data_IF_588394847688
#
_entry.id   IF_588394847688
#
_cell.length_a   1.000
_cell.length_b   1.000
_cell.length_c   1.000
_cell.angle_alpha   90.00
_cell.angle_beta   90.00
_cell.angle_gamma   90.00
#
_symmetry.space_group_name_H-M   'P 1'
#
loop_
_entity.id
_entity.type
_entity.pdbx_description
1 polymer ?
#
# COMPACT_ATOMS: atom_id res chain seq x y z
N UNK A 1 31.22 -35.25 -1.84
CA UNK A 1 30.30 -35.26 -0.35
C UNK A 1 29.42 -34.47 -1.08
N UNK A 2 28.06 -35.17 -0.65
CA UNK A 2 27.10 -34.04 -0.99
C UNK A 2 26.87 -33.48 0.59
N UNK A 3 26.44 -32.34 0.22
CA UNK A 3 25.98 -31.25 1.13
C UNK A 3 24.12 -31.34 1.36
N UNK A 4 24.23 -32.03 2.53
CA UNK A 4 23.20 -32.18 2.82
C UNK A 4 22.44 -30.86 3.17
N UNK A 5 21.48 -30.21 2.52
CA UNK A 5 20.77 -28.97 3.09
C UNK A 5 19.61 -29.41 4.76
N UNK A 6 20.02 -28.53 5.40
CA UNK A 6 19.10 -28.70 6.27
C UNK A 6 17.74 -27.84 6.24
N UNK A 7 16.56 -28.78 6.16
CA UNK A 7 15.51 -27.78 6.10
C UNK A 7 15.09 -27.37 7.38
N UNK A 8 14.67 -25.64 7.55
CA UNK A 8 14.65 -24.88 8.63
C UNK A 8 13.18 -25.86 9.12
N UNK A 9 13.34 -26.24 10.78
CA UNK A 9 12.28 -26.50 11.49
C UNK A 9 11.62 -25.98 12.13
N UNK A 10 11.19 -24.46 11.75
CA UNK A 10 10.43 -23.38 12.07
C UNK A 10 9.08 -23.46 12.26
N UNK A 11 8.40 -23.73 11.52
CA UNK A 11 7.06 -24.44 11.34
C UNK A 11 6.21 -24.54 12.54
N UNK A 12 6.99 -25.88 13.53
CA UNK A 12 5.85 -25.98 14.77
C UNK A 12 6.01 -24.83 15.81
N UNK A 13 7.17 -24.23 15.86
CA UNK A 13 7.11 -22.81 16.86
C UNK A 13 6.19 -22.08 16.98
N UNK A 14 5.51 -21.57 15.24
CA UNK A 14 4.81 -20.45 15.22
C UNK A 14 3.43 -20.70 15.45
N UNK A 15 3.13 -22.23 15.57
CA UNK A 15 1.66 -22.60 16.02
C UNK A 15 1.73 -22.55 17.15
N UNK A 16 2.25 -23.04 18.33
CA UNK A 16 2.78 -22.42 19.87
C UNK A 16 2.57 -21.57 20.45
N UNK A 17 3.21 -20.64 19.67
CA UNK A 17 2.98 -19.22 20.13
C UNK A 17 2.09 -18.37 19.81
N UNK A 18 1.09 -18.85 19.36
CA UNK A 18 -0.57 -17.91 18.78
C UNK A 18 -1.34 -18.05 19.84
N UNK A 19 -0.97 -19.53 20.88
CA UNK A 19 -1.89 -19.19 22.06
C UNK A 19 -1.65 -18.64 23.39
N UNK A 20 -0.39 -17.51 23.17
CA UNK A 20 -0.22 -17.15 24.25
C UNK A 20 -0.23 -15.58 24.28
N UNK A 21 -0.68 -14.61 23.19
CA UNK A 21 -1.29 -13.66 22.70
C UNK A 21 -1.70 -12.59 24.02
N UNK A 22 -1.20 -11.71 24.73
CA UNK A 22 -1.81 -10.85 25.26
C UNK A 22 -3.02 -10.50 24.53
N UNK A 23 -4.05 -10.36 25.80
CA UNK A 23 -5.28 -10.07 25.77
C UNK A 23 -6.04 -8.47 25.30
N UNK A 24 -4.96 -7.76 24.77
CA UNK A 24 -5.16 -6.67 24.18
C UNK A 24 -6.05 -5.80 23.30
N UNK A 25 -6.74 -7.07 22.38
CA UNK A 25 -7.90 -6.53 21.26
C UNK A 25 -8.82 -6.13 21.41
N UNK A 26 -9.30 -4.87 20.72
CA UNK A 26 -10.58 -4.49 20.54
C UNK A 26 -11.49 -5.51 20.55
N UNK A 27 -12.20 -6.33 20.74
CA UNK A 27 -12.76 -7.55 20.50
C UNK A 27 -14.22 -7.82 19.28
N UNK A 28 -14.76 -6.44 19.01
CA UNK A 28 -15.25 -6.04 18.17
C UNK A 28 -15.77 -7.10 17.01
N UNK A 29 -15.08 -6.86 15.96
CA UNK A 29 -15.55 -7.52 15.08
C UNK A 29 -14.51 -9.05 14.35
N UNK A 30 -13.35 -9.14 15.97
CA UNK A 30 -12.67 -10.00 15.57
C UNK A 30 -13.04 -11.54 16.47
N UNK A 31 -13.04 -12.66 15.55
CA UNK A 31 -13.26 -13.83 16.24
C UNK A 31 -11.92 -15.04 15.59
N UNK A 32 -11.28 -15.08 16.67
CA UNK A 32 -10.07 -16.27 16.67
C UNK A 32 -10.58 -17.48 16.14
N UNK A 33 -11.85 -18.15 16.20
CA UNK A 33 -12.63 -19.43 15.59
C UNK A 33 -12.67 -19.36 13.94
N UNK A 34 -12.93 -18.26 14.07
CA UNK A 34 -13.83 -17.28 12.58
C UNK A 34 -12.28 -17.41 11.75
N UNK A 35 -11.32 -16.55 11.97
CA UNK A 35 -10.42 -16.69 11.44
C UNK A 35 -9.67 -18.09 10.98
N UNK A 36 -9.17 -18.80 12.06
CA UNK A 36 -9.14 -20.13 12.11
C UNK A 36 -10.13 -20.72 11.06
N UNK A 37 -11.18 -21.02 11.36
CA UNK A 37 -11.56 -21.84 10.51
C UNK A 37 -11.24 -21.04 8.78
N UNK A 38 -11.51 -19.83 8.55
CA UNK A 38 -11.54 -19.27 7.32
C UNK A 38 -9.81 -19.54 6.64
N UNK A 39 -8.76 -20.05 7.18
CA UNK A 39 -7.57 -20.31 7.21
C UNK A 39 -8.38 -21.47 6.38
N UNK A 40 -8.74 -22.91 7.47
CA UNK A 40 -8.69 -24.13 6.76
C UNK A 40 -9.68 -24.25 5.68
N UNK A 41 -10.71 -23.26 5.74
CA UNK A 41 -11.97 -23.30 4.76
C UNK A 41 -12.15 -22.49 4.51
N UNK A 42 -11.47 -21.94 3.75
CA UNK A 42 -11.85 -20.47 3.24
C UNK A 42 -13.11 -20.27 2.46
N UNK A 43 -14.47 -19.48 2.69
CA UNK A 43 -15.12 -19.56 1.60
C UNK A 43 -14.81 -19.23 0.14
N UNK A 44 -15.42 -20.10 -0.59
CA UNK A 44 -15.31 -19.31 -2.38
C UNK A 44 -15.37 -18.05 -2.73
N UNK A 45 -15.17 -17.79 -3.99
CA UNK A 45 -15.26 -16.39 -4.04
C UNK A 45 -16.87 -16.90 -5.24
N UNK A 46 -17.62 -15.49 -5.31
CA UNK A 46 -18.75 -15.89 -6.35
C UNK A 46 -18.36 -16.22 -7.81
N UNK A 47 -19.64 -16.64 -8.74
CA UNK A 47 -19.27 -16.76 -9.92
C UNK A 47 -18.68 -15.66 -10.74
N UNK A 48 -17.53 -15.41 -11.81
CA UNK A 48 -17.34 -14.50 -12.44
C UNK A 48 -18.85 -13.56 -13.34
N UNK A 49 -18.70 -12.94 -13.06
CA UNK A 49 -20.20 -11.67 -13.56
C UNK A 49 -19.88 -11.99 -15.11
N UNK A 50 -21.23 -11.50 -15.52
CA UNK A 50 -21.30 -11.36 -17.49
C UNK A 50 -20.48 -9.82 -18.10
N UNK A 51 -19.51 -10.16 -18.91
CA UNK A 51 -19.11 -8.94 -19.66
C UNK A 51 -19.80 -7.56 -19.63
N UNK A 52 -19.41 -6.86 -19.45
CA UNK A 52 -19.43 -5.74 -19.62
C UNK A 52 -18.53 -4.88 -20.90
N UNK A 53 -19.15 -4.16 -21.69
CA UNK A 53 -18.79 -3.25 -22.76
C UNK A 53 -17.75 -2.32 -22.33
N UNK A 54 -16.89 -1.71 -22.41
CA UNK A 54 -16.15 -0.51 -22.19
C UNK A 54 -16.89 0.44 -22.70
N UNK A 55 -16.83 1.18 -21.88
CA UNK A 55 -17.75 2.55 -22.22
C UNK A 55 -16.81 4.00 -21.08
N UNK A 56 -16.34 4.92 -22.10
CA UNK A 56 -15.47 6.06 -21.69
C UNK A 56 -14.44 5.20 -21.43
N UNK A 57 -13.17 6.95 -20.59
CA UNK A 57 -12.00 6.32 -20.31
C UNK A 57 -11.54 5.14 -19.10
N UNK A 58 -12.29 5.13 -18.46
CA UNK A 58 -12.06 4.63 -16.76
C UNK A 58 -13.19 4.21 -16.30
N UNK A 59 -14.32 3.18 -17.33
CA UNK A 59 -15.21 2.49 -16.81
C UNK A 59 -15.05 1.48 -15.70
N UNK A 60 -16.56 1.25 -14.17
CA UNK A 60 -16.08 -0.15 -14.14
C UNK A 60 -16.57 -1.02 -14.98
N UNK A 61 -15.58 -1.86 -15.29
CA UNK A 61 -15.45 -2.97 -16.12
C UNK A 61 -15.82 -4.37 -14.95
N UNK A 62 -16.95 -4.94 -15.50
CA UNK A 62 -17.45 -6.17 -14.75
C UNK A 62 -16.03 -7.21 -15.39
N UNK A 63 -15.74 -8.22 -14.76
CA UNK A 63 -14.58 -8.69 -15.40
C UNK A 63 -15.71 -10.51 -15.52
N UNK A 64 -15.70 -10.58 -17.18
CA UNK A 64 -16.17 -11.75 -17.55
C UNK A 64 -15.99 -12.80 -17.04
N UNK A 65 -14.34 -13.01 -17.41
CA UNK A 65 -13.51 -14.24 -17.11
C UNK A 65 -12.94 -14.02 -15.62
N UNK A 66 -13.00 -13.26 -14.91
CA UNK A 66 -12.26 -13.45 -13.94
C UNK A 66 -12.37 -14.70 -12.90
N UNK A 67 -11.60 -15.42 -13.04
CA UNK A 67 -11.30 -17.17 -12.51
C UNK A 67 -11.76 -17.00 -11.42
N UNK A 68 -12.45 -17.12 -11.24
CA UNK A 68 -12.78 -17.95 -9.37
C UNK A 68 -11.76 -19.67 -9.74
N UNK A 69 -10.31 -19.64 -9.31
CA UNK A 69 -9.88 -20.82 -8.75
C UNK A 69 -10.10 -22.00 -8.24
N UNK A 70 -11.25 -21.63 -7.11
CA UNK A 70 -12.20 -22.55 -6.34
C UNK A 70 -10.87 -22.37 -5.26
N UNK A 71 -10.63 -23.11 -4.43
CA UNK A 71 -9.91 -23.20 -3.15
C UNK A 71 -8.67 -23.87 -4.03
N UNK A 72 -7.34 -23.28 -3.49
CA UNK A 72 -6.30 -23.57 -3.73
C UNK A 72 -5.35 -24.25 -2.58
N UNK A 73 -5.33 -25.41 -2.29
CA UNK A 73 -4.58 -25.61 -1.43
C UNK A 73 -3.09 -25.44 -1.09
N UNK A 74 -2.18 -24.87 -2.23
CA UNK A 74 -1.05 -23.82 -1.98
C UNK A 74 -1.22 -23.02 -1.52
N UNK A 75 -2.11 -22.18 -1.76
CA UNK A 75 -2.64 -20.64 -1.54
C UNK A 75 -2.59 -20.35 0.21
N UNK A 76 -1.48 -19.79 0.98
CA UNK A 76 -1.23 -20.07 2.19
C UNK A 76 -2.37 -19.48 2.91
N UNK A 77 -3.61 -18.26 2.94
CA UNK A 77 -4.69 -17.24 3.50
C UNK A 77 -5.59 -18.24 3.06
N UNK A 78 -6.11 -18.97 2.38
CA UNK A 78 -7.23 -19.57 1.58
C UNK A 78 -7.86 -18.38 1.00
N UNK A 79 -6.49 -17.70 0.03
CA UNK A 79 -6.91 -16.67 -0.54
C UNK A 79 -7.57 -17.30 -2.11
N UNK A 80 -8.52 -16.50 -2.91
CA UNK A 80 -8.78 -17.00 -4.22
C UNK A 80 -8.37 -16.21 -5.18
N UNK A 81 -7.48 -16.63 -6.06
CA UNK A 81 -7.11 -16.15 -7.14
C UNK A 81 -8.31 -15.37 -7.79
N UNK A 82 -8.09 -14.13 -8.20
CA UNK A 82 -8.87 -13.72 -9.64
C UNK A 82 -8.42 -13.16 -10.46
N UNK A 83 -8.48 -13.59 -11.64
CA UNK A 83 -7.70 -13.76 -12.94
C UNK A 83 -8.23 -12.69 -13.35
N UNK A 84 -8.13 -11.48 -14.03
CA UNK A 84 -8.82 -10.27 -14.72
C UNK A 84 -8.74 -11.10 -16.42
N UNK A 85 -9.95 -10.76 -17.07
CA UNK A 85 -10.37 -11.08 -18.49
C UNK A 85 -9.18 -10.22 -19.13
N UNK A 86 -9.05 -10.80 -20.34
CA UNK A 86 -8.08 -9.91 -21.24
C UNK A 86 -9.27 -8.64 -22.12
N UNK A 87 -10.37 -8.71 -22.20
CA UNK A 87 -11.16 -7.39 -22.03
C UNK A 87 -11.19 -6.39 -21.20
N UNK A 88 -10.68 -6.65 -19.78
CA UNK A 88 -10.89 -5.41 -18.85
C UNK A 88 -9.49 -4.54 -19.47
N UNK A 89 -8.99 -4.97 -19.83
CA UNK A 89 -7.45 -4.68 -20.66
C UNK A 89 -6.46 -4.00 -18.97
N UNK A 90 -6.75 -5.19 -18.08
CA UNK A 90 -5.75 -5.13 -16.76
C UNK A 90 -4.79 -6.14 -16.97
N UNK A 91 -3.61 -5.28 -16.51
CA UNK A 91 -2.17 -5.82 -17.17
C UNK A 91 -0.77 -5.52 -16.00
N UNK A 92 -0.22 -6.24 -16.05
CA UNK A 92 1.00 -5.67 -15.60
C UNK A 92 1.76 -4.91 -16.34
N UNK A 93 2.99 -4.48 -15.39
CA UNK A 93 3.70 -3.99 -16.51
C UNK A 93 4.94 -4.49 -17.61
N UNK A 94 5.02 -5.36 -17.22
CA UNK A 94 5.45 -6.56 -18.67
C UNK A 94 4.10 -6.83 -19.50
N UNK A 95 3.20 -6.23 -19.47
CA UNK A 95 2.01 -6.98 -21.06
C UNK A 95 0.93 -7.99 -19.75
N UNK A 96 1.86 -8.95 -18.91
CA UNK A 96 0.95 -10.24 -18.41
C UNK A 96 0.17 -9.92 -17.69
N UNK A 97 -1.62 -10.52 -18.25
CA UNK A 97 -2.63 -10.19 -17.43
C UNK A 97 -2.24 -10.23 -15.94
N UNK A 98 -3.30 -9.21 -15.46
CA UNK A 98 -3.21 -8.94 -14.21
C UNK A 98 -3.82 -10.16 -13.10
N UNK A 99 -3.92 -10.14 -12.18
CA UNK A 99 -4.80 -10.32 -10.31
C UNK A 99 -4.72 -10.25 -9.39
N UNK A 100 -5.75 -10.52 -9.19
CA UNK A 100 -6.16 -10.07 -7.05
C UNK A 100 -6.48 -11.34 -6.72
N UNK A 101 -6.29 -10.97 -5.37
CA UNK A 101 -6.88 -12.36 -4.62
C UNK A 101 -7.83 -11.70 -3.31
N UNK A 102 -8.46 -13.06 -3.12
CA UNK A 102 -9.54 -12.53 -2.35
C UNK A 102 -10.21 -13.77 -0.99
N UNK A 103 -10.26 -13.15 0.21
CA UNK A 103 -10.80 -14.30 0.99
C UNK A 103 -11.43 -13.77 1.60
N UNK A 104 -12.53 -14.64 1.49
CA UNK A 104 -14.07 -13.83 1.93
C UNK A 104 -14.12 -14.42 3.20
N UNK A 105 -14.90 -14.30 4.75
CA UNK A 105 -15.31 -14.45 5.94
C UNK A 105 -16.85 -14.64 5.28
N UNK A 106 -17.52 -15.34 5.88
CA UNK A 106 -18.87 -15.92 5.98
C UNK A 106 -19.66 -14.80 7.06
N UNK A 107 -20.96 -14.55 7.04
CA UNK A 107 -21.81 -13.35 7.76
C UNK A 107 -21.36 -12.18 7.96
N UNK A 108 -19.97 -11.69 7.31
CA UNK A 108 -19.53 -10.30 7.48
C UNK A 108 -19.94 -9.69 5.95
N UNK A 109 -20.16 -8.59 6.20
CA UNK A 109 -20.58 -7.45 4.40
C UNK A 109 -18.95 -6.31 5.03
N UNK A 110 -18.25 -6.44 5.99
CA UNK A 110 -17.06 -5.37 5.86
C UNK A 110 -15.90 -5.88 5.03
N UNK A 111 -15.41 -4.99 4.99
CA UNK A 111 -14.22 -5.88 3.62
C UNK A 111 -12.79 -4.66 4.04
N UNK A 112 -11.45 -5.04 4.13
CA UNK A 112 -10.46 -4.65 3.64
C UNK A 112 -9.79 -4.85 2.40
N UNK A 113 -9.28 -3.43 1.66
CA UNK A 113 -9.00 -3.42 0.24
C UNK A 113 -7.39 -3.36 0.77
N UNK A 114 -6.51 -4.30 0.56
CA UNK A 114 -5.14 -3.81 0.62
C UNK A 114 -4.20 -3.83 -0.80
N UNK A 115 -3.86 -2.86 -0.62
CA UNK A 115 -2.80 -2.53 -1.37
C UNK A 115 -1.37 -3.02 -1.49
N UNK A 116 -0.54 -3.45 -2.32
CA UNK A 116 0.54 -3.87 -1.83
C UNK A 116 1.81 -2.62 -1.88
N UNK A 117 2.34 -2.53 -1.11
CA UNK A 117 3.93 -1.85 -1.27
C UNK A 117 4.92 -2.71 -2.47
N UNK A 118 5.85 -1.42 -3.27
CA UNK A 118 6.44 -2.19 -3.91
C UNK A 118 7.45 -1.38 -4.90
N UNK A 119 7.74 0.00 -4.26
CA UNK A 119 8.52 1.04 -5.12
C UNK A 119 7.84 1.62 -6.35
N UNK A 120 8.45 1.93 -6.81
CA UNK A 120 7.85 2.83 -8.31
C UNK A 120 8.72 2.95 -9.58
N UNK A 121 8.68 3.20 -10.69
CA UNK A 121 9.38 2.93 -12.16
C UNK A 121 9.03 4.21 -12.53
N UNK A 122 10.49 4.63 -13.58
CA UNK A 122 9.94 5.79 -14.76
C UNK A 122 11.16 5.81 -15.27
N UNK A 123 12.04 4.81 -15.83
CA UNK A 123 13.22 4.21 -16.53
C UNK A 123 13.69 2.91 -16.48
N UNK A 124 14.31 2.50 -17.76
CA UNK A 124 14.57 1.33 -17.99
C UNK A 124 15.07 0.23 -16.33
N UNK A 125 15.94 0.80 -15.68
CA UNK A 125 16.78 0.76 -14.87
C UNK A 125 15.37 0.13 -13.36
N UNK A 126 14.78 1.21 -13.41
CA UNK A 126 13.74 1.05 -12.48
C UNK A 126 12.63 -0.14 -12.71
N UNK A 127 12.30 -0.42 -13.93
CA UNK A 127 10.90 -0.98 -14.21
C UNK A 127 11.40 -2.31 -14.82
N UNK A 128 12.90 -2.68 -14.71
CA UNK A 128 13.13 -3.57 -15.48
C UNK A 128 13.83 -5.14 -14.37
N UNK A 129 13.69 -4.17 -13.14
CA UNK A 129 13.89 -4.67 -11.96
C UNK A 129 15.32 -4.80 -11.32
N UNK A 130 16.28 -4.37 -12.43
CA UNK A 130 17.52 -3.82 -11.52
C UNK A 130 18.08 -3.00 -10.71
N UNK A 131 17.26 -2.37 -10.18
CA UNK A 131 16.75 -1.07 -9.03
C UNK A 131 16.91 -1.91 -7.98
N UNK A 132 16.42 -3.26 -7.81
CA UNK A 132 16.22 -3.96 -6.21
C UNK A 132 14.69 -3.88 -5.85
N UNK A 133 14.71 -3.27 -4.72
CA UNK A 133 13.48 -2.98 -3.94
C UNK A 133 13.12 -1.89 -4.41
N UNK A 134 13.84 -0.97 -4.71
CA UNK A 134 13.72 0.39 -5.34
C UNK A 134 13.17 0.87 -6.84
N UNK A 135 12.91 -0.58 -7.56
CA UNK A 135 12.16 -0.59 -8.85
C UNK A 135 10.75 -0.80 -8.58
N UNK A 136 10.21 -1.37 -9.70
CA UNK A 136 9.16 -1.77 -9.46
C UNK A 136 8.97 -3.48 -9.36
N UNK A 137 8.36 -3.48 -8.46
CA UNK A 137 8.25 -4.90 -8.00
C UNK A 137 7.59 -5.71 -8.71
N UNK A 138 7.00 -7.02 -8.37
CA UNK A 138 7.27 -7.96 -9.98
C UNK A 138 7.08 -7.52 -11.26
N UNK A 139 8.88 -7.06 -11.98
CA UNK A 139 8.40 -6.52 -12.89
C UNK A 139 8.42 -7.33 -14.13
N UNK A 140 8.07 -9.06 -13.79
CA UNK A 140 7.97 -10.37 -14.93
C UNK A 140 6.07 -10.68 -14.37
N UNK A 141 5.68 -9.85 -13.86
CA UNK A 141 4.44 -10.39 -13.81
C UNK A 141 3.77 -10.80 -12.04
N UNK A 142 2.70 -11.49 -12.02
CA UNK A 142 2.42 -12.01 -10.56
C UNK A 142 2.08 -13.62 -11.18
N UNK A 143 2.80 -14.59 -9.92
CA UNK A 143 3.04 -15.45 -10.08
C UNK A 143 1.58 -16.21 -9.46
N UNK A 144 1.56 -17.18 -9.93
CA UNK A 144 0.30 -17.81 -9.79
C UNK A 144 0.37 -18.93 -8.48
N UNK A 145 1.57 -18.89 -7.92
CA UNK A 145 1.80 -19.30 -6.16
C UNK A 145 2.00 -18.07 -5.22
N UNK A 146 1.37 -17.11 -5.62
CA UNK A 146 2.06 -15.64 -5.08
C UNK A 146 1.84 -15.88 -3.38
N UNK A 147 0.61 -16.27 -3.52
CA UNK A 147 -0.08 -16.36 -2.28
C UNK A 147 -0.30 -17.75 -1.60
N UNK A 148 0.92 -18.26 -2.11
CA UNK A 148 1.04 -19.73 -1.37
C UNK A 148 2.28 -19.69 -0.50
N UNK A 149 2.42 -21.01 0.50
CA UNK A 149 3.22 -20.94 1.57
C UNK A 149 4.60 -21.32 0.87
N UNK A 150 4.87 -21.27 -0.17
CA UNK A 150 6.02 -21.52 -0.74
C UNK A 150 6.80 -19.78 -1.48
N UNK A 151 5.30 -19.39 -1.75
CA UNK A 151 5.93 -17.66 -1.81
C UNK A 151 4.90 -16.91 -1.34
N UNK A 152 5.46 -16.98 0.22
CA UNK A 152 4.88 -16.20 1.19
C UNK A 152 4.63 -14.52 0.88
N UNK A 153 5.00 -14.30 -0.52
CA UNK A 153 4.33 -12.69 -0.70
C UNK A 153 4.54 -11.94 0.48
N UNK A 154 4.40 -10.42 -0.41
CA UNK A 154 3.83 -9.22 0.87
C UNK A 154 2.83 -9.48 2.25
N UNK A 155 2.21 -10.39 1.72
CA UNK A 155 0.73 -11.11 2.58
C UNK A 155 1.33 -10.94 4.29
N UNK A 156 2.55 -11.78 4.29
CA UNK A 156 2.96 -12.10 5.63
C UNK A 156 3.71 -11.02 6.49
N UNK A 157 3.36 -9.51 6.00
CA UNK A 157 3.74 -8.57 6.25
C UNK A 157 3.57 -7.33 6.93
N UNK A 158 2.35 -7.75 7.48
CA UNK A 158 1.19 -6.75 7.89
C UNK A 158 0.20 -7.17 8.61
N UNK A 159 -0.06 -6.90 10.17
CA UNK A 159 -1.75 -7.12 11.00
C UNK A 159 -2.95 -7.15 10.15
N UNK A 160 -2.66 -6.40 9.43
CA UNK A 160 -4.15 -5.66 8.60
C UNK A 160 -4.66 -7.26 7.53
N UNK A 161 -3.26 -7.91 7.21
CA UNK A 161 -4.10 -9.16 5.98
C UNK A 161 -3.70 -10.30 6.56
N UNK A 162 -2.61 -10.77 7.77
CA UNK A 162 -2.54 -11.41 8.81
C UNK A 162 -3.68 -12.47 9.64
N UNK A 163 -4.37 -12.98 9.91
CA UNK A 163 -5.49 -13.62 9.91
C UNK A 163 -5.27 -14.22 11.40
N UNK A 164 -4.03 -14.90 11.40
CA UNK A 164 -3.71 -15.60 12.64
C UNK A 164 -2.45 -14.74 13.00
N UNK A 165 -2.25 -13.74 12.92
CA UNK A 165 -0.33 -12.49 13.36
C UNK A 165 -0.78 -13.19 14.89
N UNK A 166 0.35 -13.52 15.38
CA UNK A 166 1.26 -13.61 16.40
C UNK A 166 0.75 -12.96 17.67
N UNK A 167 1.07 -11.53 17.12
CA UNK A 167 1.64 -10.25 18.04
C UNK A 167 0.34 -9.65 18.43
N UNK A 168 0.16 -8.95 16.71
CA UNK A 168 -0.68 -7.85 16.49
C UNK A 168 -2.31 -8.38 16.50
N UNK A 169 -3.43 -7.31 17.21
CA UNK A 169 -4.81 -7.65 16.62
C UNK A 169 -5.78 -7.25 16.40
N UNK A 170 -6.06 -7.19 15.14
CA UNK A 170 -6.82 -6.07 14.55
C UNK A 170 -8.12 -6.66 14.06
N UNK A 171 -9.21 -5.69 14.14
CA UNK A 171 -10.70 -6.30 13.82
C UNK A 171 -10.80 -7.11 12.35
N UNK A 172 -10.15 -6.10 11.35
CA UNK A 172 -9.76 -6.24 10.13
C UNK A 172 -9.81 -7.76 9.88
N UNK A 173 -9.09 -8.45 10.57
CA UNK A 173 -8.43 -9.59 10.31
C UNK A 173 -9.32 -10.85 10.41
N UNK A 174 -11.42 -9.86 10.97
CA UNK A 174 -11.88 -11.00 10.61
C UNK A 174 -13.34 -10.27 9.51
N UNK A 175 -12.49 -9.45 8.37
CA UNK A 175 -13.27 -8.84 7.20
C UNK A 175 -12.71 -9.71 6.03
N UNK A 176 -13.93 -9.58 5.10
CA UNK A 176 -13.04 -10.08 3.87
C UNK A 176 -12.04 -9.00 3.50
N UNK A 177 -11.12 -10.27 3.40
CA UNK A 177 -9.85 -9.43 2.59
C UNK A 177 -9.55 -9.14 1.30
N UNK A 178 -9.16 -8.31 0.31
CA UNK A 178 -9.08 -7.91 -1.15
C UNK A 178 -7.75 -7.64 -1.01
N UNK A 179 -6.80 -8.77 -1.69
CA UNK A 179 -5.57 -8.44 -1.58
C UNK A 179 -5.21 -7.89 -2.94
N UNK A 180 -4.75 -6.72 -3.26
CA UNK A 180 -4.24 -5.70 -4.87
C UNK A 180 -2.91 -5.75 -4.70
N UNK A 181 -2.13 -7.06 -5.62
CA UNK A 181 -1.03 -7.15 -6.29
C UNK A 181 -0.26 -5.66 -6.98
N UNK A 182 1.03 -5.59 -6.49
CA UNK A 182 1.30 -4.03 -7.25
C UNK A 182 2.96 -5.15 -8.30
N UNK A 183 2.41 -4.33 -9.33
CA UNK A 183 3.78 -4.91 -10.75
C UNK A 183 3.19 -3.86 -12.07
N UNK A 184 2.98 -2.41 -11.69
CA UNK A 184 3.01 -1.65 -12.89
C UNK A 184 4.04 -0.15 -12.84
N UNK A 185 4.45 -0.06 -11.40
CA UNK A 185 5.42 0.87 -10.86
C UNK A 185 4.79 2.13 -10.96
N UNK A 186 3.63 2.42 -10.65
CA UNK A 186 3.04 4.00 -10.73
C UNK A 186 1.82 4.36 -9.47
N UNK A 187 1.97 3.60 -8.26
CA UNK A 187 1.72 3.80 -7.58
C UNK A 187 0.31 3.51 -7.21
N UNK A 188 -0.43 2.06 -8.56
CA UNK A 188 -1.54 2.20 -8.93
C UNK A 188 -2.59 3.23 -9.40
N UNK A 189 -1.78 4.45 -9.95
CA UNK A 189 -2.49 5.15 -10.40
C UNK A 189 -1.96 5.76 -12.28
N UNK A 190 -1.33 5.14 -12.95
CA UNK A 190 -1.01 5.16 -14.31
C UNK A 190 -1.98 5.08 -15.25
N UNK A 191 -1.73 5.17 -16.38
CA UNK A 191 -2.62 5.31 -17.96
C UNK A 191 -1.48 5.50 -19.03
N UNK A 192 -0.32 4.71 -19.46
CA UNK A 192 0.47 4.95 -19.90
C UNK A 192 1.18 4.00 -20.63
N UNK A 193 1.61 3.51 -21.91
CA UNK A 193 2.60 2.35 -22.25
C UNK A 193 3.87 3.15 -22.86
N UNK A 194 5.05 2.92 -21.82
CA UNK A 194 6.20 3.76 -21.90
C UNK A 194 7.21 2.51 -22.77
N UNK A 195 8.18 3.20 -23.56
CA UNK A 195 9.38 2.36 -24.10
C UNK A 195 10.88 3.18 -23.57
N UNK A 196 11.00 2.14 -22.96
CA UNK A 196 12.42 2.54 -21.99
C UNK A 196 13.66 1.77 -22.79
N UNK A 197 14.49 2.92 -23.36
CA UNK A 197 15.81 2.35 -24.02
C UNK A 197 16.92 2.11 -22.84
N UNK A 198 17.55 0.86 -23.21
CA UNK A 198 18.28 0.30 -22.11
C UNK A 198 19.70 1.54 -22.35
N UNK A 199 19.94 2.28 -21.68
CA UNK A 199 21.41 3.24 -21.37
C UNK A 199 22.49 2.56 -21.87
N UNK A 200 22.57 1.25 -21.76
CA UNK A 200 23.98 0.88 -22.19
C UNK A 200 23.83 -0.11 -23.84
N UNK A 201 22.49 0.01 -24.48
CA UNK A 201 22.26 -0.72 -25.59
C UNK A 201 22.69 -2.17 -25.90
N UNK A 202 22.78 -2.49 -24.62
CA UNK A 202 22.99 -3.95 -24.52
C UNK A 202 21.72 -5.20 -25.03
N UNK A 203 20.70 -4.25 -24.23
CA UNK A 203 19.81 -5.06 -24.37
C UNK A 203 18.39 -4.46 -25.74
N UNK A 204 17.40 -4.70 -25.60
CA UNK A 204 16.05 -4.27 -26.38
C UNK A 204 15.59 -3.51 -25.09
N UNK A 205 14.71 -2.23 -25.95
CA UNK A 205 13.81 -1.51 -25.21
C UNK A 205 12.43 -2.39 -24.66
N UNK A 206 12.82 -1.69 -23.40
CA UNK A 206 11.68 -2.11 -22.68
C UNK A 206 10.78 -1.67 -22.54
N UNK A 207 9.18 -2.67 -23.44
CA UNK A 207 7.76 -1.91 -23.12
C UNK A 207 7.04 -2.12 -21.83
N UNK A 208 6.82 -1.10 -21.36
CA UNK A 208 6.23 -1.01 -19.94
C UNK A 208 5.33 -0.33 -19.92
N UNK A 209 4.05 -0.83 -18.89
CA UNK A 209 2.73 -0.38 -19.16
C UNK A 209 2.29 -0.34 -17.50
N UNK A 210 2.49 1.29 -17.76
CA UNK A 210 1.73 1.55 -16.40
C UNK A 210 0.17 2.14 -16.33
N UNK A 211 -0.13 1.13 -15.93
CA UNK A 211 -1.59 0.40 -16.13
C UNK A 211 -2.51 0.71 -15.05
N UNK A 212 -1.97 1.50 -14.23
CA UNK A 212 -2.24 1.26 -12.19
C UNK A 212 -4.14 1.55 -12.30
N UNK A 213 -3.98 2.50 -12.84
CA UNK A 213 -5.30 3.16 -13.16
C UNK A 213 -6.79 1.83 -13.49
N UNK A 214 -6.11 1.51 -14.85
CA UNK A 214 -7.20 0.73 -15.22
C UNK A 214 -7.29 -0.22 -14.72
N UNK A 215 -6.18 -1.35 -13.87
CA UNK A 215 -6.38 -1.92 -13.10
C UNK A 215 -7.18 -2.41 -11.36
N UNK A 216 -7.22 -0.84 -11.24
CA UNK A 216 -7.41 -0.44 -10.18
C UNK A 216 -9.34 -0.36 -10.20
N UNK A 217 -9.70 -0.01 -11.59
CA UNK A 217 -11.30 0.41 -12.33
C UNK A 217 -11.76 -1.43 -12.35
N UNK A 218 -10.79 -1.98 -12.73
CA UNK A 218 -10.96 -3.55 -13.25
C UNK A 218 -11.51 -4.00 -12.04
N UNK A 219 -10.20 -4.14 -10.89
CA UNK A 219 -10.40 -4.57 -9.43
C UNK A 219 -12.09 -4.24 -9.00
N UNK A 220 -12.37 -2.96 -9.11
CA UNK A 220 -13.31 -1.89 -8.64
C UNK A 220 -14.80 -2.98 -9.70
N UNK A 221 -14.78 -2.96 -10.37
CA UNK A 221 -15.75 -3.58 -11.10
C UNK A 221 -16.14 -4.59 -10.74
N UNK A 222 -15.22 -5.51 -10.26
CA UNK A 222 -15.17 -7.44 -9.70
C UNK A 222 -15.69 -7.57 -8.70
N UNK A 223 -15.52 -6.17 -7.88
CA UNK A 223 -15.71 -6.24 -6.64
C UNK A 223 -17.32 -5.81 -6.32
N UNK A 224 -17.64 -5.07 -6.97
CA UNK A 224 -18.60 -4.30 -7.18
C UNK A 224 -19.97 -5.08 -7.28
N UNK A 225 -19.71 -6.09 -8.63
CA UNK A 225 -20.49 -7.34 -9.19
C UNK A 225 -20.47 -8.56 -8.21
N UNK A 226 -19.22 -8.68 -7.38
CA UNK A 226 -19.45 -10.23 -6.69
C UNK A 226 -19.03 -10.49 -5.21
N UNK A 227 -18.95 -8.78 -4.58
CA UNK A 227 -19.41 -8.98 -3.30
C UNK A 227 -20.44 -7.71 -2.68
N UNK A 228 -20.90 -7.95 -1.83
CA UNK A 228 -22.32 -7.73 -0.93
C UNK A 228 -21.71 -6.17 -0.64
N UNK A 229 -22.41 -5.09 -0.84
CA UNK A 229 -22.44 -3.34 -0.03
C UNK A 229 -21.44 -3.73 1.20
N UNK A 230 -20.38 -3.28 1.23
CA UNK A 230 -19.59 -3.27 2.34
C UNK A 230 -20.41 -2.46 3.33
N UNK A 231 -20.83 -2.62 4.44
CA UNK A 231 -20.83 -1.90 5.98
C UNK A 231 -19.92 -1.15 6.60
N UNK A 232 -18.53 -1.84 5.83
CA UNK A 232 -17.65 -1.11 6.37
C UNK A 232 -16.33 -1.56 5.39
N UNK A 233 -15.88 -0.51 4.89
CA UNK A 233 -14.41 -0.85 3.78
C UNK A 233 -13.34 0.08 4.70
N UNK A 234 -12.14 -0.81 4.56
CA UNK A 234 -10.81 0.05 5.22
C UNK A 234 -9.87 -0.35 3.07
N UNK A 235 -9.49 1.22 2.77
CA UNK A 235 -8.67 0.93 2.22
C UNK A 235 -7.18 1.82 2.35
N UNK A 236 -6.22 0.28 2.41
CA UNK A 236 -5.01 0.79 2.95
C UNK A 236 -3.52 0.11 2.41
N UNK A 237 -2.21 0.05 3.15
CA UNK A 237 -1.39 -0.52 1.88
C UNK A 237 -0.15 0.47 2.24
N UNK A 238 1.15 -0.31 2.50
CA UNK A 238 2.08 0.03 2.61
C UNK A 238 2.72 1.14 1.48
N UNK A 239 3.74 2.08 1.50
CA UNK A 239 4.69 2.85 0.26
C UNK A 239 3.93 2.92 -0.50
N UNK A 240 4.00 2.36 -1.80
CA UNK A 240 3.36 2.51 -2.94
C UNK A 240 1.78 2.21 -3.00
N UNK A 241 1.52 0.98 -1.79
CA UNK A 241 0.01 0.67 -1.37
C UNK A 241 -0.76 1.50 -0.47
N UNK A 242 0.29 2.09 0.10
CA UNK A 242 -0.10 3.37 0.80
C UNK A 242 -0.79 4.43 0.24
N UNK A 243 0.23 5.21 -0.65
CA UNK A 243 -0.23 5.94 -2.07
C UNK A 243 -1.06 5.86 -2.86
N UNK A 244 -0.92 4.49 -3.12
CA UNK A 244 -2.48 3.90 -4.20
C UNK A 244 -3.33 3.89 -3.57
N UNK A 245 -3.79 3.54 -2.12
CA UNK A 245 -4.94 3.74 -1.37
C UNK A 245 -5.02 5.19 -1.13
N UNK A 246 -4.54 6.16 -0.93
CA UNK A 246 -5.20 7.79 -1.01
C UNK A 246 -5.43 7.75 -2.49
N UNK A 247 -4.93 7.76 -3.70
CA UNK A 247 -5.24 8.13 -5.05
C UNK A 247 -6.65 7.59 -5.17
N UNK A 248 -6.82 6.48 -5.15
CA UNK A 248 -7.49 5.31 -5.36
C UNK A 248 -9.25 5.68 -4.38
N UNK A 249 -9.38 6.03 -3.11
CA UNK A 249 -9.89 6.17 -2.08
C UNK A 249 -11.43 6.93 -2.78
N UNK A 250 -10.99 7.85 -3.26
CA UNK A 250 -12.19 8.65 -4.05
C UNK A 250 -13.41 7.48 -4.68
N UNK A 251 -12.23 6.84 -5.71
CA UNK A 251 -13.42 5.72 -6.33
C UNK A 251 -13.81 4.36 -5.83
N UNK A 252 -12.80 4.20 -5.51
CA UNK A 252 -13.13 3.09 -4.33
C UNK A 252 -14.57 3.11 -3.54
N UNK A 253 -14.61 4.35 -2.38
CA UNK A 253 -15.92 5.03 -1.88
C UNK A 253 -17.08 5.26 -3.00
N UNK A 254 -17.19 5.77 -3.88
CA UNK A 254 -17.84 5.90 -5.00
C UNK A 254 -18.43 5.04 -5.39
N UNK A 255 -17.75 3.90 -5.99
CA UNK A 255 -18.40 2.88 -7.14
C UNK A 255 -18.57 1.81 -5.98
N UNK A 256 -18.38 1.51 -4.53
CA UNK A 256 -18.24 0.20 -3.78
C UNK A 256 -19.35 0.16 -3.05
N UNK A 257 -19.35 1.85 -2.62
CA UNK A 257 -20.55 2.52 -1.93
C UNK A 257 -20.56 2.03 -0.25
N UNK A 258 -19.65 1.65 0.23
CA UNK A 258 -19.64 1.31 1.54
C UNK A 258 -20.32 2.58 2.81
N UNK A 259 -21.79 1.92 3.48
CA UNK A 259 -21.96 2.58 4.95
C UNK A 259 -21.09 3.41 5.41
N UNK A 260 -19.58 2.82 5.49
CA UNK A 260 -18.51 3.62 5.93
C UNK A 260 -17.28 3.39 5.71
N UNK A 261 -16.74 4.50 5.62
CA UNK A 261 -15.10 4.56 4.66
C UNK A 261 -13.62 4.80 5.55
N UNK A 262 -13.15 4.30 5.60
CA UNK A 262 -11.79 4.59 6.28
C UNK A 262 -11.10 4.21 4.85
N UNK A 263 -9.94 5.06 5.36
CA UNK A 263 -8.32 4.85 4.90
C UNK A 263 -7.22 5.18 5.52
N UNK A 264 -6.43 4.01 5.63
CA UNK A 264 -5.02 3.95 6.41
C UNK A 264 -3.80 4.17 4.99
N UNK A 265 -3.04 5.12 5.18
CA UNK A 265 -2.35 5.59 4.64
C UNK A 265 -0.53 5.14 5.01
N UNK A 266 -0.15 4.08 5.17
CA UNK A 266 1.03 3.71 6.02
C UNK A 266 2.27 3.78 4.70
N UNK A 267 3.00 5.20 5.36
CA UNK A 267 4.06 5.46 4.43
C UNK A 267 4.16 5.45 2.87
N UNK A 268 3.48 6.01 2.45
CA UNK A 268 2.56 6.28 1.13
C UNK A 268 2.48 7.86 0.80
N UNK A 269 3.69 9.00 1.43
CA UNK A 269 3.13 10.24 1.26
C UNK A 269 2.41 11.12 -0.02
N UNK A 270 2.00 11.83 -0.14
CA UNK A 270 1.97 12.31 -1.46
C UNK A 270 1.82 14.16 -0.91
N UNK A 271 2.80 14.64 -1.18
CA UNK A 271 3.12 15.92 -0.58
C UNK A 271 2.66 17.05 -1.67
N UNK A 272 2.53 18.26 -1.38
CA UNK A 272 1.77 19.51 -1.64
C UNK A 272 3.47 19.76 -2.19
N UNK A 273 3.25 19.90 -3.65
CA UNK A 273 4.30 20.42 -4.70
C UNK A 273 4.07 20.81 -5.88
N UNK A 274 4.21 22.39 -5.78
CA UNK A 274 4.29 23.41 -6.68
C UNK A 274 5.19 24.16 -7.05
N UNK A 275 5.37 24.74 -8.43
CA UNK A 275 6.30 24.99 -8.94
C UNK A 275 6.83 26.28 -8.88
N UNK A 276 8.35 26.18 -8.75
CA UNK A 276 8.95 27.50 -8.82
C UNK A 276 9.78 27.69 -7.28
N UNK A 277 9.77 26.74 -6.01
CA UNK A 277 10.08 27.03 -5.16
C UNK A 277 10.75 25.31 -4.80
N UNK A 278 11.88 25.05 -5.32
CA UNK A 278 12.36 23.63 -4.78
C UNK A 278 12.57 23.41 -3.23
N UNK A 279 13.24 24.12 -2.62
CA UNK A 279 12.93 24.39 -1.09
C UNK A 279 11.97 24.77 -0.36
N UNK A 280 11.29 24.96 -0.46
CA UNK A 280 9.77 25.06 -0.07
C UNK A 280 8.91 23.95 -0.39
N UNK A 281 9.03 22.99 -1.43
CA UNK A 281 8.59 21.80 -2.20
C UNK A 281 9.66 20.71 -2.77
N UNK A 282 10.47 20.34 -2.03
CA UNK A 282 11.26 19.44 -2.15
C UNK A 282 10.80 18.51 -3.21
N UNK A 283 9.67 17.42 -3.03
CA UNK A 283 8.93 16.67 -3.90
C UNK A 283 8.67 17.17 -5.37
N UNK A 284 8.60 18.53 -5.68
CA UNK A 284 8.36 18.68 -7.00
C UNK A 284 8.47 17.93 -7.79
N UNK A 285 10.36 18.18 -8.10
CA UNK A 285 10.91 17.08 -9.37
C UNK A 285 10.28 16.12 -9.44
N UNK A 286 10.43 14.98 -8.31
CA UNK A 286 9.67 14.06 -8.95
C UNK A 286 8.23 13.86 -9.34
N UNK A 287 7.96 14.93 -8.52
CA UNK A 287 6.19 14.66 -9.16
C UNK A 287 5.61 15.16 -10.36
N UNK A 288 7.40 15.94 -11.15
CA UNK A 288 7.09 16.15 -12.58
C UNK A 288 7.70 15.00 -13.19
N UNK A 289 8.56 14.66 -12.56
CA UNK A 289 8.80 13.26 -13.22
C UNK A 289 7.23 11.99 -13.62
N UNK A 290 7.40 11.67 -12.27
CA UNK A 290 6.03 10.49 -12.42
C UNK A 290 4.73 11.05 -13.47
N UNK A 291 4.22 12.52 -13.09
CA UNK A 291 3.33 12.82 -13.92
C UNK A 291 3.76 12.57 -15.84
N UNK A 292 4.76 12.47 -16.09
CA UNK A 292 5.09 12.42 -17.34
C UNK A 292 5.26 11.36 -17.31
N UNK A 293 5.95 10.23 -17.01
CA UNK A 293 6.42 8.85 -16.95
C UNK A 293 5.00 7.90 -17.16
N UNK A 294 3.86 8.56 -15.96
CA UNK A 294 2.83 7.41 -15.98
C UNK A 294 1.47 7.72 -16.43
N UNK A 295 1.76 9.64 -17.42
CA UNK A 295 0.77 9.55 -18.20
C UNK A 295 -0.16 10.58 -17.32
N UNK A 296 0.25 10.85 -16.22
CA UNK A 296 -0.90 11.32 -15.32
C UNK A 296 -1.90 12.96 -15.67
N UNK A 297 -1.22 13.42 -16.40
CA UNK A 297 -1.33 14.81 -17.04
C UNK A 297 -1.95 14.94 -18.92
N UNK A 298 -2.30 13.36 -19.35
CA UNK A 298 -2.48 12.85 -20.53
C UNK A 298 -4.38 13.63 -20.72
N UNK A 299 -4.32 13.80 -21.65
CA UNK A 299 -5.55 14.90 -22.15
C UNK A 299 -6.83 13.13 -21.96
N UNK A 300 -7.83 13.56 -20.76
CA UNK A 300 -8.57 12.93 -20.29
C UNK A 300 -8.32 11.28 -19.74
N UNK A 301 -6.44 12.00 -18.93
CA UNK A 301 -6.11 11.05 -18.02
C UNK A 301 -6.43 10.93 -16.69
N UNK A 302 -5.60 10.24 -16.03
CA UNK A 302 -5.90 9.86 -14.86
C UNK A 302 -6.06 11.39 -13.60
N UNK A 303 -5.02 12.44 -13.76
CA UNK A 303 -5.45 13.28 -12.48
C UNK A 303 -6.94 13.96 -13.37
N UNK A 304 -7.30 14.26 -14.44
CA UNK A 304 -8.23 14.69 -14.91
C UNK A 304 -9.75 14.08 -14.88
N UNK A 305 -9.69 12.76 -14.70
CA UNK A 305 -10.61 11.96 -14.59
C UNK A 305 -11.20 11.92 -12.69
N UNK A 306 -9.98 12.04 -11.88
CA UNK A 306 -9.97 12.18 -10.44
C UNK A 306 -10.60 13.65 -10.17
N UNK A 307 -10.00 14.25 -11.03
CA UNK A 307 -11.01 16.22 -10.64
C UNK A 307 -11.78 16.36 -11.04
N UNK A 308 -12.83 15.32 -11.93
CA UNK A 308 -14.05 15.20 -12.28
C UNK A 308 -15.03 14.49 -11.25
N UNK A 309 -14.25 13.12 -10.45
CA UNK A 309 -15.21 12.48 -9.72
C UNK A 309 -14.34 13.28 -8.13
N UNK A 310 -13.73 13.92 -7.62
CA UNK A 310 -13.66 14.49 -6.29
C UNK A 310 -13.46 15.85 -6.65
N UNK A 311 -14.68 16.79 -6.43
CA UNK A 311 -14.54 18.19 -6.60
C UNK A 311 -13.50 18.93 -4.80
N UNK A 312 -12.79 20.05 -5.68
CA UNK A 312 -11.87 20.68 -4.50
C UNK A 312 -10.23 19.92 -5.08
N UNK A 313 -10.00 18.95 -5.57
CA UNK A 313 -9.43 18.19 -5.84
C UNK A 313 -8.36 19.30 -6.98
N UNK A 314 -7.06 19.73 -6.92
CA UNK A 314 -6.12 20.22 -7.61
C UNK A 314 -5.28 19.58 -8.54
N UNK A 315 -5.19 18.63 -9.59
CA UNK A 315 -4.70 18.38 -10.28
C UNK A 315 -3.01 18.64 -10.51
N UNK A 316 -2.81 19.93 -9.93
CA UNK A 316 -1.47 21.05 -10.16
C UNK A 316 -0.81 20.82 -8.82
N UNK A 317 -1.75 20.41 -7.85
CA UNK A 317 -1.30 19.73 -6.92
C UNK A 317 -1.46 18.97 -6.30
N UNK A 318 -0.53 17.69 -5.99
CA UNK A 318 -1.33 16.55 -5.93
C UNK A 318 -1.32 16.10 -4.23
N UNK A 319 -1.12 16.84 -3.39
CA UNK A 319 -1.13 17.01 -2.09
C UNK A 319 -2.67 17.33 -1.71
N UNK A 320 -3.23 18.16 -2.60
CA UNK A 320 -4.98 18.67 -2.45
C UNK A 320 -5.58 17.58 -1.94
N UNK A 321 -5.42 15.82 -2.11
CA UNK A 321 -5.96 14.84 -1.98
C UNK A 321 -6.65 15.11 -0.56
N UNK A 322 -5.75 14.81 0.44
CA UNK A 322 -6.52 15.01 1.54
C UNK A 322 -7.45 15.87 1.97
N UNK A 323 -7.17 17.12 1.72
CA UNK A 323 -8.50 18.73 1.68
C UNK A 323 -9.58 18.10 0.71
N UNK A 324 -9.53 17.52 -0.18
CA UNK A 324 -10.35 17.04 -1.10
C UNK A 324 -11.33 16.02 -0.64
N UNK A 325 -10.49 15.41 0.27
CA UNK A 325 -11.55 13.89 0.29
C UNK A 325 -11.82 14.08 1.88
N UNK A 326 -11.51 15.00 3.01
CA UNK A 326 -11.88 15.12 3.36
C UNK A 326 -13.47 15.86 3.59
N UNK A 327 -13.06 16.75 2.93
CA UNK A 327 -14.07 18.10 2.35
C UNK A 327 -15.49 16.78 2.00
N UNK A 328 -15.30 16.05 0.99
CA UNK A 328 -16.50 15.51 -0.09
C UNK A 328 -16.89 14.16 1.01
N UNK A 329 -15.56 14.04 1.88
CA UNK A 329 -16.38 12.88 2.44
C UNK A 329 -16.04 12.62 4.60
N UNK A 330 -17.40 13.70 4.45
CA UNK A 330 -16.89 13.88 6.20
C UNK A 330 -17.18 12.85 6.98
N UNK A 331 -17.82 12.28 6.26
CA UNK A 331 -18.39 10.87 7.12
C UNK A 331 -17.36 9.51 7.35
N UNK A 332 -16.70 9.67 6.53
CA UNK A 332 -15.34 8.87 6.43
C UNK A 332 -14.31 9.03 7.48
N UNK A 333 -13.44 8.14 7.85
CA UNK A 333 -12.11 8.37 8.87
C UNK A 333 -10.67 8.39 7.91
N UNK A 334 -10.17 8.91 7.91
CA UNK A 334 -8.49 8.53 7.21
C UNK A 334 -7.48 8.94 8.08
N UNK A 335 -6.50 8.48 8.19
CA UNK A 335 -5.45 8.29 8.73
C UNK A 335 -3.90 8.73 7.84
N UNK A 336 -2.54 9.02 7.92
CA UNK A 336 -1.48 8.98 7.34
C UNK A 336 -0.65 8.47 8.37
N UNK A 337 0.11 7.96 8.36
CA UNK A 337 1.57 7.31 9.14
C UNK A 337 2.37 6.94 8.26
N UNK A 338 3.50 7.69 8.95
CA UNK A 338 5.26 7.38 8.30
C UNK A 338 6.32 7.77 9.71
N UNK A 339 7.28 7.11 9.30
CA UNK A 339 8.65 7.70 10.16
C UNK A 339 9.35 8.51 9.80
N UNK A 340 9.83 9.43 10.75
CA UNK A 340 10.56 10.86 10.54
C UNK A 340 11.97 10.34 9.82
N UNK A 341 12.40 9.64 9.72
CA UNK A 341 13.58 9.21 9.59
C UNK A 341 13.34 7.51 8.29
N UNK A 342 11.89 7.87 7.92
CA UNK A 342 11.73 6.75 6.00
C UNK A 342 13.05 6.97 5.37
N UNK A 343 14.01 6.28 5.49
CA UNK A 343 15.12 6.39 4.86
C UNK A 343 14.88 6.42 2.94
N UNK A 344 13.53 5.02 2.63
CA UNK A 344 13.53 4.53 1.79
C UNK A 344 12.70 5.39 1.04
N UNK A 345 11.51 5.54 1.65
CA UNK A 345 10.54 6.50 0.42
C UNK A 345 11.57 7.79 0.07
N UNK A 346 11.57 8.61 1.20
CA UNK A 346 12.76 10.09 1.29
C UNK A 346 14.23 9.83 0.24
N UNK A 347 14.50 8.53 0.40
CA UNK A 347 15.27 8.41 -0.83
C UNK A 347 14.61 8.61 -2.40
N UNK A 348 13.99 7.75 -2.61
CA UNK A 348 12.92 7.67 -3.71
C UNK A 348 12.88 9.44 -4.23
N UNK A 349 12.51 9.77 -3.24
CA UNK A 349 11.84 11.54 -3.64
C UNK A 349 13.23 12.39 -3.99
N UNK A 350 13.99 11.93 -3.87
CA UNK A 350 15.32 13.54 -3.33
C UNK A 350 16.20 12.70 -4.10
N UNK A 351 16.75 12.00 -4.01
CA UNK A 351 18.62 11.51 -3.59
C UNK A 351 18.89 11.18 -5.15
N UNK A 352 18.00 11.62 -6.43
CA UNK A 352 18.61 11.42 -7.87
C UNK A 352 18.86 13.07 -8.08
N UNK A 353 17.48 14.17 -7.47
CA UNK A 353 17.15 15.06 -8.02
C UNK A 353 18.09 16.30 -7.98
N UNK A 354 18.89 16.48 -6.83
CA UNK A 354 19.66 17.21 -5.82
C UNK A 354 20.97 17.33 -6.44
N UNK A 355 21.81 18.03 -7.30
CA UNK A 355 23.07 18.47 -7.59
C UNK A 355 24.09 17.61 -5.84
N UNK A 356 23.59 18.79 -4.99
CA UNK A 356 24.21 18.52 -3.57
C UNK A 356 23.94 17.30 -3.03
N UNK A 357 22.81 16.48 -3.41
CA UNK A 357 22.71 15.49 -2.76
C UNK A 357 23.90 14.13 -3.49
N UNK A 358 23.92 14.46 -4.65
CA UNK A 358 23.96 13.16 -5.83
C UNK A 358 25.71 13.25 -5.69
N UNK A 359 26.04 14.39 -5.19
CA UNK A 359 27.45 14.55 -5.39
C UNK A 359 27.78 15.09 -3.78
N UNK A 360 27.33 14.12 -3.00
CA UNK A 360 27.73 14.07 -1.20
C UNK A 360 29.09 13.62 -1.09
N UNK A 361 30.10 14.20 -0.16
CA UNK A 361 31.28 13.63 -0.02
C UNK A 361 31.16 12.10 0.30
N UNK A 362 29.95 11.73 0.92
CA UNK A 362 29.99 10.32 2.14
C UNK A 362 28.14 10.17 2.07
N UNK A 363 28.10 9.01 2.56
CA UNK A 363 27.03 8.37 2.30
C UNK A 363 25.99 9.23 3.87
N UNK A 364 26.70 9.84 5.13
CA UNK A 364 26.41 10.01 5.66
C UNK A 364 25.53 11.58 5.13
N UNK A 365 26.42 12.49 4.76
CA UNK A 365 26.28 13.53 4.13
C UNK A 365 25.14 13.20 3.01
N UNK A 366 24.77 12.47 2.31
CA UNK A 366 23.69 12.41 1.34
C UNK A 366 22.28 12.21 2.02
N UNK A 367 22.78 11.28 3.23
CA UNK A 367 21.01 10.58 4.08
C UNK A 367 20.82 12.04 4.78
N UNK A 368 21.54 12.92 5.26
CA UNK A 368 21.68 14.24 5.82
C UNK A 368 20.70 15.12 5.19
N UNK A 369 21.22 15.32 3.84
CA UNK A 369 20.55 16.28 2.53
C UNK A 369 19.07 15.66 2.82
N UNK A 370 19.08 14.47 2.34
CA UNK A 370 17.99 13.45 2.17
C UNK A 370 16.74 13.92 3.28
N UNK A 371 17.59 13.39 4.50
CA UNK A 371 16.38 13.92 5.49
C UNK A 371 15.79 15.19 5.86
N UNK A 372 16.96 16.19 5.45
CA UNK A 372 15.82 17.57 5.86
C UNK A 372 15.18 17.99 5.21
N UNK A 373 15.19 17.64 3.71
CA UNK A 373 14.08 17.78 2.54
C UNK A 373 12.63 16.70 3.25
N UNK A 374 13.16 15.35 3.68
CA UNK A 374 11.65 14.83 3.94
C UNK A 374 11.11 15.65 4.92
N UNK A 375 12.33 16.22 6.16
CA UNK A 375 11.48 16.82 7.06
C UNK A 375 10.66 17.96 6.76
N UNK A 376 11.00 18.22 5.66
CA UNK A 376 10.61 19.87 5.19
C UNK A 376 9.10 19.21 4.70
N UNK A 377 9.11 18.21 4.04
CA UNK A 377 7.71 17.90 3.42
C UNK A 377 7.01 17.15 4.52
N UNK A 378 7.33 16.70 5.14
CA UNK A 378 6.44 16.00 6.48
C UNK A 378 5.85 17.31 7.40
N UNK A 379 6.48 17.92 8.34
CA UNK A 379 6.33 19.17 8.54
C UNK A 379 5.03 19.94 7.70
N UNK A 380 4.74 20.30 6.51
CA UNK A 380 3.72 20.28 5.77
C UNK A 380 2.72 19.64 5.94
N UNK A 381 2.99 18.54 5.43
CA UNK A 381 1.76 17.28 5.70
C UNK A 381 1.48 17.35 6.67
N UNK A 382 1.84 17.22 8.06
CA UNK A 382 1.69 17.11 9.41
C UNK A 382 0.39 18.37 9.48
N UNK A 383 1.15 19.66 9.25
CA UNK A 383 0.28 20.70 9.23
C UNK A 383 -1.07 21.14 8.81
N UNK A 384 -1.18 20.22 7.14
CA UNK A 384 -1.87 20.45 6.47
C UNK A 384 -3.09 19.14 7.28
N UNK A 385 -2.77 17.82 7.64
CA UNK A 385 -3.68 16.73 8.09
C UNK A 385 -4.18 17.14 9.58
N UNK A 386 -3.44 18.05 10.59
CA UNK A 386 -4.00 18.64 11.67
C UNK A 386 -5.26 19.82 11.46
N UNK A 387 -4.96 20.30 10.51
CA UNK A 387 -6.41 21.16 9.92
C UNK A 387 -7.41 20.57 9.56
N UNK A 388 -7.50 19.15 9.66
CA UNK A 388 -8.57 18.47 8.87
C UNK A 388 -9.15 17.82 9.62
N UNK A 389 -10.87 17.75 9.96
CA UNK A 389 -11.67 17.24 10.90
C UNK A 389 -11.85 15.79 11.38
N UNK A 390 -11.52 15.22 9.83
CA UNK A 390 -11.55 13.80 10.17
C UNK A 390 -10.21 12.69 9.32
N UNK A 391 -9.43 13.80 9.18
CA UNK A 391 -8.16 13.00 9.09
C UNK A 391 -7.04 13.15 10.03
N UNK A 392 -6.12 12.26 10.94
CA UNK A 392 -5.20 12.11 11.49
C UNK A 392 -3.71 11.29 11.04
N UNK A 393 -2.82 11.77 11.40
CA UNK A 393 -1.51 11.75 11.15
C UNK A 393 -0.95 11.03 12.75
N UNK A 394 0.16 9.95 12.67
CA UNK A 394 0.61 9.45 13.19
C UNK A 394 2.42 9.02 12.55
N UNK A 395 3.41 10.13 13.63
CA UNK A 395 5.07 10.20 13.00
C UNK A 395 5.64 9.77 14.16
N UNK A 396 5.85 8.14 14.27
CA UNK A 396 7.25 7.58 15.03
C UNK A 396 8.40 8.74 14.26
N UNK A 397 9.36 7.85 15.30
CA UNK A 397 10.86 8.50 14.68
C UNK A 397 11.45 7.59 13.64
N UNK A 398 11.46 6.67 14.11
CA UNK A 398 12.38 5.23 13.35
C UNK A 398 12.05 3.82 13.81
N UNK A 399 12.37 3.26 12.82
CA UNK A 399 12.45 1.39 13.86
C UNK A 399 13.62 0.56 13.03
N UNK A 400 14.08 -0.45 14.02
CA UNK A 400 15.33 -0.88 13.24
C UNK A 400 15.08 -1.93 11.90
N UNK A 401 14.70 -1.61 11.22
CA UNK A 401 13.61 -2.56 10.38
C UNK A 401 13.44 -1.95 8.96
N UNK A 402 13.84 -2.31 7.87
CA UNK A 402 13.46 -1.44 6.35
C UNK A 402 13.34 -0.19 6.18
N UNK A 403 14.60 0.45 6.46
CA UNK A 403 14.85 2.19 6.66
C UNK A 403 14.47 2.51 7.35
N UNK A 404 13.40 2.60 8.13
CA UNK A 404 12.59 2.69 8.97
C UNK A 404 11.07 3.09 8.27
N UNK A 405 11.11 2.31 7.13
CA UNK A 405 10.02 2.42 5.91
C UNK A 405 8.68 1.49 6.32
N UNK A 406 7.15 1.82 5.98
CA UNK A 406 5.84 1.18 6.55
C UNK A 406 5.65 0.73 8.62
N UNK A 407 4.91 1.46 8.90
CA UNK A 407 4.92 1.70 10.39
C UNK A 407 3.92 0.35 10.32
N UNK A 408 3.54 0.11 10.09
CA UNK A 408 2.62 -1.53 9.76
C UNK A 408 2.33 -2.90 9.40
N UNK A 409 4.00 -2.89 8.94
CA UNK A 409 4.35 -3.99 8.63
C UNK A 409 4.97 -5.02 9.53
N UNK A 410 5.11 -6.17 9.52
CA UNK A 410 5.56 -7.08 10.54
C UNK A 410 4.49 -7.24 11.69
N UNK A 411 4.55 -6.42 12.67
CA UNK A 411 3.41 -5.97 13.50
C UNK A 411 3.40 -4.08 14.18
N UNK A 412 3.20 -4.01 14.48
CA UNK A 412 2.11 -2.77 15.17
C UNK A 412 3.09 -1.85 16.28
N UNK A 413 4.01 -3.12 17.12
CA UNK A 413 5.29 -2.95 17.93
C UNK A 413 6.27 -1.88 17.50
N UNK A 414 7.23 -1.46 18.06
CA UNK A 414 8.55 -0.30 17.80
C UNK A 414 8.15 0.54 16.88
N UNK A 415 6.28 1.13 16.31
CA UNK A 415 6.29 2.23 15.83
C UNK A 415 5.87 3.08 16.66
N UNK A 416 6.40 2.70 18.08
CA UNK A 416 5.51 3.86 19.28
C UNK A 416 5.81 5.34 19.33
N UNK A 417 5.31 5.90 20.03
CA UNK A 417 5.49 7.47 19.85
C UNK A 417 5.93 7.33 21.58
N UNK A 418 7.04 7.13 21.82
CA UNK A 418 7.39 7.02 23.67
C UNK A 418 6.99 7.84 24.78
N UNK A 419 7.63 9.22 24.11
CA UNK A 419 6.83 9.94 25.12
C UNK A 419 5.54 10.18 25.25
N UNK A 420 4.82 9.61 24.51
CA UNK A 420 3.25 9.84 24.88
C UNK A 420 2.75 8.21 24.75
N UNK A 421 3.77 7.46 25.06
CA UNK A 421 2.97 6.31 25.78
C UNK A 421 1.86 5.21 24.52
N UNK A 422 1.90 5.99 23.40
CA UNK A 422 1.05 5.91 22.11
C UNK A 422 1.60 4.64 21.19
N UNK A 423 1.37 3.89 21.06
CA UNK A 423 1.77 3.03 19.85
C UNK A 423 0.48 2.62 18.75
N UNK A 424 0.77 2.34 17.61
CA UNK A 424 0.43 2.03 16.23
C UNK A 424 -0.90 2.15 15.94
N UNK A 425 -1.89 0.72 17.01
CA UNK A 425 -2.80 0.44 17.44
C UNK A 425 -3.40 1.50 17.92
N UNK A 426 -3.32 2.33 18.92
CA UNK A 426 -3.95 3.76 19.04
C UNK A 426 -4.67 4.33 17.74
N UNK A 427 -3.46 4.36 17.09
CA UNK A 427 -3.95 5.08 16.15
C UNK A 427 -4.60 4.83 14.98
N UNK A 428 -4.48 3.05 14.89
CA UNK A 428 -5.34 2.68 13.78
C UNK A 428 -6.77 2.54 14.62
N UNK A 429 -6.91 2.13 15.75
CA UNK A 429 -8.53 1.85 16.39
C UNK A 429 -9.26 3.43 16.36
N UNK A 430 -7.84 4.90 16.92
CA UNK A 430 -8.60 6.22 16.40
C UNK A 430 -9.15 6.18 15.02
N UNK A 431 -8.72 5.49 14.04
CA UNK A 431 -9.77 5.46 12.62
C UNK A 431 -10.81 5.01 12.48
N UNK A 432 -10.23 3.01 12.88
CA UNK A 432 -11.84 2.49 13.08
C UNK A 432 -12.71 2.33 13.44
N UNK A 433 -12.37 2.50 14.95
CA UNK A 433 -13.04 2.59 16.41
C UNK A 433 -13.94 4.02 16.68
N UNK A 434 -12.95 5.17 16.71
CA UNK A 434 -13.12 6.49 17.17
C UNK A 434 -14.46 7.05 16.59
N UNK A 435 -14.90 7.64 17.65
CA UNK A 435 -16.13 9.23 17.72
C UNK A 435 -15.67 10.33 17.24
N UNK A 436 -14.40 10.51 17.71
CA UNK A 436 -14.31 12.02 17.95
C UNK A 436 -13.00 12.43 16.58
N UNK A 437 -12.45 13.28 16.52
CA UNK A 437 -11.22 13.49 16.12
C UNK A 437 -10.32 12.09 15.46
N UNK A 438 -9.69 12.17 14.83
CA UNK A 438 -8.68 11.33 14.88
C UNK A 438 -7.29 11.42 15.31
N UNK A 439 -6.59 10.61 15.67
CA UNK A 439 -5.42 10.69 16.44
C UNK A 439 -4.30 11.77 15.80
N UNK A 440 -3.78 12.45 16.50
CA UNK A 440 -2.68 13.10 15.96
C UNK A 440 -1.42 13.36 16.75
N UNK A 441 -0.10 12.42 16.39
CA UNK A 441 0.76 12.18 17.39
C UNK A 441 1.76 12.17 16.15
N UNK A 442 3.17 13.22 16.83
CA UNK A 442 4.56 12.95 16.54
C UNK A 442 5.59 12.98 17.74
N UNK A 443 6.08 11.89 17.21
CA UNK A 443 7.55 11.70 18.37
C UNK A 443 8.66 12.98 17.80
N UNK A 444 9.24 13.39 19.07
CA UNK A 444 10.30 14.56 19.11
C UNK A 444 11.21 13.48 18.92
N UNK A 445 12.51 14.10 18.35
CA UNK A 445 13.95 13.65 17.72
C UNK A 445 14.54 13.30 19.17
N UNK A 446 14.43 14.26 19.75
CA UNK A 446 15.22 13.97 21.36
C UNK A 446 15.22 12.99 22.20
N UNK A 447 13.94 12.57 22.09
CA UNK A 447 13.21 10.70 22.54
C UNK A 447 14.11 9.72 22.35
N UNK A 448 13.66 9.49 21.06
CA UNK A 448 13.98 8.63 19.82
C UNK A 448 14.92 7.94 19.46
N UNK A 449 16.58 8.59 20.20
CA UNK A 449 17.53 8.14 20.19
C UNK A 449 17.75 6.98 21.28
N UNK A 450 17.26 7.35 22.50
CA UNK A 450 17.72 6.82 23.57
C UNK A 450 17.21 5.10 24.08
N UNK A 451 15.71 4.83 23.32
CA UNK A 451 15.28 3.95 24.18
C UNK A 451 14.63 2.39 23.36
N UNK A 452 14.88 2.47 21.85
CA UNK A 452 14.29 2.01 21.09
C UNK A 452 15.48 0.38 21.34
N UNK A 453 14.66 -0.64 21.96
CA UNK A 453 15.85 -1.99 22.38
C UNK A 453 16.06 -2.88 20.66
N UNK A 454 16.90 -3.55 20.63
CA UNK A 454 17.79 -3.90 19.74
C UNK A 454 16.84 -5.32 19.60
N UNK A 455 15.58 -5.63 18.40
CA UNK A 455 14.95 -6.39 18.84
C UNK A 455 15.51 -7.64 17.16
N UNK A 456 16.17 -8.77 17.65
CA UNK A 456 16.68 -9.89 17.08
C UNK A 456 15.52 -10.09 15.73
N UNK A 457 14.26 -10.31 16.15
CA UNK A 457 13.36 -10.94 15.44
C UNK A 457 13.43 -9.80 13.96
N UNK A 458 13.43 -8.30 14.47
CA UNK A 458 13.33 -7.24 13.28
C UNK A 458 14.66 -7.82 12.57
N UNK A 459 15.62 -7.71 13.33
CA UNK A 459 17.49 -8.06 12.91
C UNK A 459 17.08 -9.08 11.62
N UNK A 460 17.09 -10.44 11.66
CA UNK A 460 16.35 -11.42 10.82
C UNK A 460 15.90 -11.33 9.95
N UNK A 461 14.68 -10.31 10.08
CA UNK A 461 13.38 -10.28 9.21
C UNK A 461 14.23 -8.44 8.00
N UNK A 462 14.97 -7.86 8.73
CA UNK A 462 15.92 -6.82 7.77
C UNK A 462 16.82 -7.87 6.64
N UNK A 463 17.22 -8.69 7.39
CA UNK A 463 18.09 -9.52 6.14
C UNK A 463 17.19 -9.84 5.23
N UNK A 464 16.03 -10.07 5.45
CA UNK A 464 15.50 -10.92 4.34
C UNK A 464 14.22 -10.36 3.49
N UNK A 465 14.11 -9.62 3.82
CA UNK A 465 13.52 -8.28 3.20
C UNK A 465 14.24 -7.31 2.09
#
# INVERSE_FOLDING_TARGET
MPVVRALPLALPAIFLLALSAPANAELGDYSFWQSLSNLVSPPRADNPVTPAQRVGPYPLLANPAGFNSGFDPGNYYGCQTIRMAPQTGAVCGNGSPYKFFINRVPNTRNTIVYLEGGGACWDYASCSGQSGIRGARNPNGIADDYMSLLNPGASLVSPFVVRLHPWTRVKTQNWNMVYVPYCTGDIYSGDKVAVYEDPQGQQPPLVWHHNGLRNMRAVVGWLKDNLPRPTQMLATGCSAGGAGGLTNYANLRQDIAPDRGYLINDSGPVYTALAGDDQAYPSYPLQTLIRQAWGLDAAQGPLQYLQARLPGFNRNDLGSLYPALSSNLPGDRMGHTHFWQDLNYSSYSYERFYPEIVNAPNQAAREALIKQRWATDTTRLRSQLASLGNVGGYFPQFRNVNESHCTSIIEFANSDIQERNLQLDHFVSSVLDGSGQVLEASESSDVADRNKPFNLLYYLLDQLL
#
